data_IF_599413118762
#
_entry.id   IF_599413118762
#
_cell.length_a   1.000
_cell.length_b   1.000
_cell.length_c   1.000
_cell.angle_alpha   90.00
_cell.angle_beta   90.00
_cell.angle_gamma   90.00
#
_symmetry.space_group_name_H-M   'P 1'
#
loop_
_entity.id
_entity.type
_entity.pdbx_description
1 polymer ?
#
# COMPACT_ATOMS: atom_id res chain seq x y z
N UNK A 1 -30.49 39.56 3.28
CA UNK A 1 -29.96 38.17 3.82
C UNK A 1 -30.48 36.80 3.27
N UNK A 2 -29.82 36.41 2.53
CA UNK A 2 -30.59 35.29 1.99
C UNK A 2 -29.56 34.22 2.62
N UNK A 3 -30.38 33.04 3.57
CA UNK A 3 -29.93 32.44 3.87
C UNK A 3 -29.83 31.32 2.72
N UNK A 4 -29.03 30.76 2.14
CA UNK A 4 -28.40 30.08 1.26
C UNK A 4 -28.74 28.75 2.53
N UNK A 5 -29.60 27.52 2.80
CA UNK A 5 -29.58 26.59 3.12
C UNK A 5 -29.60 25.66 1.95
N UNK A 6 -28.34 25.47 1.29
CA UNK A 6 -27.92 23.99 0.63
C UNK A 6 -28.77 23.23 1.44
N UNK A 7 -29.76 22.95 0.98
CA UNK A 7 -30.58 21.66 0.91
C UNK A 7 -29.50 20.22 0.57
N UNK A 8 -29.00 19.79 2.08
CA UNK A 8 -28.34 18.94 1.78
C UNK A 8 -29.12 17.57 1.38
N UNK A 9 -29.21 17.31 -0.14
CA UNK A 9 -30.08 15.96 -0.60
C UNK A 9 -29.52 14.94 0.64
N UNK A 10 -30.23 14.12 1.11
CA UNK A 10 -30.41 12.63 1.40
C UNK A 10 -29.97 11.74 0.47
N UNK A 11 -28.34 10.81 1.12
CA UNK A 11 -27.84 10.14 0.21
C UNK A 11 -28.66 9.06 -0.46
N UNK A 12 -28.91 8.41 -1.61
CA UNK A 12 -30.13 7.60 -2.30
C UNK A 12 -29.85 6.09 -1.41
N UNK A 13 -28.67 6.41 -1.81
CA UNK A 13 -28.01 5.14 -0.96
C UNK A 13 -26.88 5.16 0.12
N UNK A 14 -27.13 4.24 1.16
CA UNK A 14 -26.68 4.02 2.59
C UNK A 14 -26.51 2.40 2.58
N UNK A 15 -24.73 2.43 2.78
CA UNK A 15 -23.79 0.94 2.90
C UNK A 15 -23.59 1.16 4.33
N UNK A 16 -23.10 0.04 4.56
CA UNK A 16 -22.67 -0.25 5.86
C UNK A 16 -21.08 0.38 6.08
N UNK A 17 -20.90 -0.18 4.67
CA UNK A 17 -18.72 0.30 4.69
C UNK A 17 -18.98 0.50 3.27
N UNK A 18 -17.74 1.53 3.23
CA UNK A 18 -16.92 2.24 1.79
C UNK A 18 -15.67 1.65 2.27
N UNK A 19 -14.97 0.86 1.06
CA UNK A 19 -13.62 1.35 0.84
C UNK A 19 -13.15 2.14 -0.53
N UNK A 20 -12.45 2.97 -0.39
CA UNK A 20 -11.75 4.04 -1.15
C UNK A 20 -10.15 3.49 -0.83
N UNK A 21 -9.59 3.94 -2.08
CA UNK A 21 -8.03 3.65 -2.70
C UNK A 21 -7.99 4.34 -3.52
N UNK A 22 -6.17 5.01 -3.53
CA UNK A 22 -5.81 5.47 -4.80
C UNK A 22 -6.11 6.21 -5.12
N UNK A 23 -6.93 7.42 -4.92
CA UNK A 23 -7.69 8.93 -4.76
C UNK A 23 -6.07 9.44 -5.47
N UNK A 24 -5.05 9.78 -5.00
CA UNK A 24 -3.83 10.18 -5.23
C UNK A 24 -4.40 11.80 -5.73
N UNK A 25 -4.96 12.26 -4.46
CA UNK A 25 -4.99 13.80 -4.56
C UNK A 25 -4.01 14.65 -4.42
N UNK A 26 -3.34 15.62 -5.42
CA UNK A 26 -2.23 15.86 -5.42
C UNK A 26 -1.80 16.01 -6.64
N UNK A 27 -2.29 14.62 -7.17
CA UNK A 27 -2.02 14.47 -9.29
C UNK A 27 -2.82 14.84 -9.61
N UNK A 28 -2.34 15.19 -11.05
CA UNK A 28 -3.00 15.58 -11.98
C UNK A 28 -4.24 14.75 -12.75
N UNK A 29 -4.03 13.19 -12.87
CA UNK A 29 -4.33 12.38 -12.39
C UNK A 29 -5.73 11.91 -11.67
N UNK A 30 -6.05 12.32 -10.71
CA UNK A 30 -6.74 11.99 -9.78
C UNK A 30 -7.77 12.27 -10.60
N UNK A 31 -8.75 11.65 -9.99
CA UNK A 31 -10.39 11.31 -10.28
C UNK A 31 -11.53 11.77 -9.36
N UNK A 32 -10.86 12.86 -8.49
CA UNK A 32 -11.56 13.27 -7.36
C UNK A 32 -13.01 14.01 -7.31
N UNK A 33 -13.42 14.26 -8.53
CA UNK A 33 -14.67 14.79 -8.94
C UNK A 33 -15.64 13.81 -9.61
N UNK A 34 -14.79 12.64 -9.98
CA UNK A 34 -16.06 11.47 -9.87
C UNK A 34 -16.32 10.67 -9.05
N UNK A 35 -15.32 10.76 -7.58
CA UNK A 35 -15.76 9.92 -6.45
C UNK A 35 -16.37 11.36 -5.75
N UNK A 36 -16.27 12.50 -5.79
CA UNK A 36 -17.44 13.12 -5.13
C UNK A 36 -18.71 13.42 -5.83
N UNK A 37 -18.72 13.24 -6.49
CA UNK A 37 -20.02 13.20 -7.51
C UNK A 37 -20.42 11.70 -7.45
N UNK A 38 -19.93 10.36 -7.02
CA UNK A 38 -20.34 9.58 -6.28
C UNK A 38 -20.98 9.54 -5.13
N UNK A 39 -20.27 10.33 -4.03
CA UNK A 39 -20.32 10.49 -2.62
C UNK A 39 -21.09 11.35 -2.06
N UNK A 40 -22.10 12.06 -3.63
CA UNK A 40 -23.42 12.85 -3.72
C UNK A 40 -24.49 12.10 -3.41
N UNK A 41 -24.43 10.71 -3.96
CA UNK A 41 -25.76 9.92 -3.71
C UNK A 41 -25.26 8.45 -2.87
N UNK A 42 -24.30 8.82 -2.25
CA UNK A 42 -23.94 7.67 -1.69
C UNK A 42 -23.34 7.75 -0.17
N UNK A 43 -23.78 7.34 0.82
CA UNK A 43 -23.27 7.28 2.17
C UNK A 43 -22.63 6.13 2.79
N UNK A 44 -22.01 5.98 3.79
CA UNK A 44 -21.82 4.67 4.27
C UNK A 44 -21.46 4.80 6.13
N UNK A 45 -21.93 4.26 6.94
CA UNK A 45 -21.47 3.87 8.32
C UNK A 45 -19.77 4.29 8.68
N UNK A 46 -18.97 3.31 8.37
CA UNK A 46 -17.77 3.51 8.37
C UNK A 46 -17.20 3.50 6.62
N UNK A 47 -16.11 4.03 6.67
CA UNK A 47 -15.58 4.50 5.64
C UNK A 47 -13.92 4.38 5.96
N UNK A 48 -13.40 3.09 4.98
CA UNK A 48 -12.33 3.12 5.00
C UNK A 48 -11.53 3.71 4.07
N UNK A 49 -10.55 4.41 4.37
CA UNK A 49 -9.31 5.36 3.02
C UNK A 49 -8.15 4.45 3.24
N UNK A 50 -8.09 3.86 1.96
CA UNK A 50 -6.83 2.27 2.11
C UNK A 50 -5.88 3.03 0.97
N UNK A 51 -4.93 3.49 1.62
CA UNK A 51 -3.56 3.83 1.09
C UNK A 51 -3.78 4.96 -0.52
N UNK A 52 -2.93 5.67 -0.37
CA UNK A 52 -2.61 6.37 -1.42
C UNK A 52 -3.81 7.72 -1.88
N UNK A 53 -4.81 7.97 -0.79
CA UNK A 53 -5.66 8.86 -0.85
C UNK A 53 -4.70 10.35 -0.84
N UNK A 54 -4.01 10.85 -0.68
CA UNK A 54 -2.57 11.93 -0.90
C UNK A 54 -1.84 11.33 -1.13
N UNK A 55 -1.33 12.37 -2.50
CA UNK A 55 0.31 11.88 -3.33
C UNK A 55 1.30 12.74 -2.98
N UNK A 56 2.01 12.39 -1.66
CA UNK A 56 2.93 13.10 -1.34
C UNK A 56 3.70 13.36 -2.23
N UNK A 57 3.89 12.09 -3.67
CA UNK A 57 5.62 12.52 -4.30
C UNK A 57 5.49 13.34 -4.89
N UNK A 58 3.94 12.97 -5.34
CA UNK A 58 3.51 14.15 -6.83
C UNK A 58 3.17 15.66 -6.19
N UNK A 59 2.75 16.18 -5.20
CA UNK A 59 3.12 17.40 -4.02
C UNK A 59 4.26 18.01 -3.96
N UNK A 60 4.95 17.06 -3.53
CA UNK A 60 7.08 17.19 -3.73
C UNK A 60 7.30 17.45 -4.74
N UNK A 61 6.80 17.28 -5.69
CA UNK A 61 7.78 17.51 -6.95
C UNK A 61 6.97 18.57 -7.83
N UNK A 62 5.55 18.94 -7.38
CA UNK A 62 5.15 19.88 -8.05
C UNK A 62 3.62 20.14 -7.24
N UNK A 63 3.76 21.24 -6.87
CA UNK A 63 2.63 21.79 -5.93
C UNK A 63 1.04 21.84 -7.07
N UNK A 64 0.09 20.73 -6.75
CA UNK A 64 -1.24 20.81 -7.38
C UNK A 64 -2.13 20.25 -6.18
N UNK A 65 -3.19 21.07 -6.24
CA UNK A 65 -4.24 21.33 -5.08
C UNK A 65 -5.07 21.88 -6.13
N UNK A 66 -6.23 21.57 -6.69
CA UNK A 66 -7.31 22.14 -7.07
C UNK A 66 -8.71 21.77 -6.26
N UNK A 67 -9.87 22.59 -6.30
CA UNK A 67 -11.02 22.75 -5.42
C UNK A 67 -11.05 21.35 -5.21
N UNK A 68 -11.46 20.88 -6.08
CA UNK A 68 -12.08 18.94 -6.02
C UNK A 68 -11.44 18.30 -4.53
N UNK A 69 -10.19 18.62 -4.73
CA UNK A 69 -9.23 17.98 -3.71
C UNK A 69 -9.61 18.59 -2.73
N UNK A 70 -9.65 19.88 -2.40
CA UNK A 70 -9.80 20.01 -0.82
C UNK A 70 -11.89 19.66 -0.78
N UNK A 71 -12.56 19.44 -1.30
CA UNK A 71 -13.57 19.33 -1.20
C UNK A 71 -13.44 17.71 -0.67
N UNK A 72 -13.45 17.25 -1.16
CA UNK A 72 -12.78 16.09 -0.83
C UNK A 72 -12.89 15.49 0.23
N UNK A 73 -11.36 16.57 1.35
CA UNK A 73 -11.07 16.60 2.46
C UNK A 73 -12.01 16.87 3.33
N UNK A 74 -13.01 17.86 2.82
CA UNK A 74 -13.81 18.43 3.78
C UNK A 74 -15.00 17.50 3.80
N UNK A 75 -15.53 16.72 2.43
CA UNK A 75 -16.36 15.85 2.90
C UNK A 75 -16.14 14.83 3.47
N UNK A 76 -15.06 14.06 3.78
CA UNK A 76 -14.48 12.97 4.72
C UNK A 76 -14.36 13.41 5.92
N UNK A 77 -14.07 14.71 6.34
CA UNK A 77 -14.11 15.38 7.62
C UNK A 77 -15.45 15.94 8.11
N UNK A 78 -16.24 16.26 6.79
CA UNK A 78 -17.83 16.42 7.67
C UNK A 78 -18.84 15.03 8.04
N UNK A 79 -18.15 13.72 7.11
CA UNK A 79 -18.98 12.73 7.07
C UNK A 79 -18.46 12.28 8.76
N UNK A 80 -17.30 12.38 9.06
CA UNK A 80 -16.63 11.98 10.01
C UNK A 80 -17.49 12.39 11.39
N UNK A 81 -17.39 13.94 11.02
CA UNK A 81 -18.52 14.99 12.28
C UNK A 81 -19.60 14.54 12.50
N UNK A 82 -20.44 13.97 11.07
CA UNK A 82 -21.80 13.37 11.22
C UNK A 82 -21.97 12.39 11.84
N UNK A 83 -20.92 11.52 12.33
CA UNK A 83 -20.89 10.03 13.02
C UNK A 83 -20.63 8.81 11.58
N UNK A 84 -19.79 9.32 10.94
CA UNK A 84 -19.36 8.01 10.33
C UNK A 84 -17.92 7.49 10.97
N UNK A 85 -17.94 6.44 11.03
CA UNK A 85 -16.14 5.57 11.57
C UNK A 85 -15.65 5.94 10.12
N UNK A 86 -14.74 6.94 10.23
CA UNK A 86 -13.64 7.10 9.19
C UNK A 86 -12.24 6.46 9.66
N UNK A 87 -11.56 5.51 9.10
CA UNK A 87 -10.58 5.15 9.15
C UNK A 87 -9.76 5.20 7.91
N UNK A 88 -8.12 5.89 8.48
CA UNK A 88 -7.19 6.33 7.12
C UNK A 88 -6.12 5.15 7.38
N UNK A 89 -5.60 4.02 6.47
CA UNK A 89 -4.75 3.34 6.40
C UNK A 89 -3.40 4.03 5.40
N UNK A 90 -2.60 4.31 5.47
CA UNK A 90 -1.81 5.04 4.98
C UNK A 90 -0.94 3.99 3.58
N UNK A 91 -1.01 4.66 2.64
CA UNK A 91 -0.25 3.53 1.37
C UNK A 91 1.63 4.51 1.69
N UNK A 92 1.67 4.08 0.15
CA UNK A 92 3.47 4.64 -0.14
C UNK A 92 3.50 6.07 -0.32
N UNK A 93 2.32 6.39 -1.32
CA UNK A 93 2.24 7.91 -1.95
C UNK A 93 2.09 8.67 -0.50
N UNK A 94 1.49 8.25 0.46
CA UNK A 94 0.99 9.05 1.95
C UNK A 94 1.90 8.82 2.83
N UNK A 95 2.85 7.62 3.08
CA UNK A 95 3.53 7.38 3.70
C UNK A 95 3.87 8.19 4.81
N UNK A 96 3.86 9.75 4.99
CA UNK A 96 4.35 11.03 5.84
C UNK A 96 3.35 10.70 6.79
N UNK A 97 2.59 10.21 6.62
CA UNK A 97 1.24 10.13 7.49
C UNK A 97 1.28 8.62 8.66
N UNK A 98 2.39 8.15 8.06
CA UNK A 98 2.61 7.00 8.97
C UNK A 98 3.47 7.06 10.53
N UNK A 99 3.94 8.19 10.57
CA UNK A 99 4.10 8.56 11.83
C UNK A 99 3.13 8.98 13.23
N UNK A 100 2.01 9.33 12.29
CA UNK A 100 0.92 9.64 13.46
C UNK A 100 -0.03 8.21 13.54
N UNK A 101 0.45 7.33 13.19
CA UNK A 101 -0.61 5.99 13.72
C UNK A 101 -0.94 5.90 15.04
N UNK A 102 -2.05 5.83 15.38
CA UNK A 102 -2.89 5.73 16.49
C UNK A 102 -3.20 7.46 17.11
N UNK A 103 -3.18 8.32 16.05
CA UNK A 103 -3.97 9.55 15.96
C UNK A 103 -4.85 9.90 15.77
N UNK A 104 -5.85 10.27 16.46
CA UNK A 104 -7.33 10.84 15.90
C UNK A 104 -7.45 12.25 15.21
N UNK A 105 -7.73 12.63 13.85
CA UNK A 105 -7.84 13.82 13.18
C UNK A 105 -8.72 14.07 12.51
N UNK A 106 -9.47 15.01 13.39
CA UNK A 106 -10.94 15.61 12.93
C UNK A 106 -11.35 14.42 12.63
N UNK A 107 -11.92 13.73 13.46
CA UNK A 107 -12.76 12.61 13.58
C UNK A 107 -12.44 11.31 12.42
N UNK A 108 -11.20 11.27 12.02
CA UNK A 108 -10.56 10.28 11.34
C UNK A 108 -9.51 9.42 12.24
N UNK A 109 -9.26 8.23 12.16
CA UNK A 109 -8.55 7.32 12.82
C UNK A 109 -7.75 7.02 11.56
N UNK A 110 -6.31 7.56 11.95
CA UNK A 110 -4.94 6.90 11.25
C UNK A 110 -4.22 5.76 11.95
N UNK A 111 -4.50 4.63 11.55
CA UNK A 111 -3.72 3.31 11.72
C UNK A 111 -3.31 2.85 10.76
N UNK A 112 -2.09 1.62 11.07
CA UNK A 112 -1.27 1.09 10.63
C UNK A 112 -1.97 -0.11 9.49
N UNK A 113 -2.88 -1.17 10.41
CA UNK A 113 -3.97 -1.91 9.77
C UNK A 113 -5.18 -1.96 10.94
N UNK A 114 -6.51 -2.15 9.93
CA UNK A 114 -7.72 -2.47 10.96
C UNK A 114 -8.19 -4.02 10.27
N UNK A 115 -9.00 -4.56 11.52
CA UNK A 115 -10.00 -5.50 11.05
C UNK A 115 -11.36 -5.18 10.41
N UNK A 116 -11.91 -5.13 9.61
CA UNK A 116 -13.56 -4.90 9.16
C UNK A 116 -14.35 -6.66 9.61
N UNK A 117 -15.31 -6.36 10.03
CA UNK A 117 -16.27 -7.22 10.35
C UNK A 117 -17.23 -7.49 9.53
N UNK A 118 -17.18 -8.23 8.74
CA UNK A 118 -18.35 -8.47 7.21
C UNK A 118 -19.72 -8.59 8.03
N UNK A 119 -21.14 -8.33 7.04
CA UNK A 119 -22.19 -8.77 7.44
C UNK A 119 -22.27 -10.21 8.12
N UNK A 120 -21.43 -11.06 7.26
CA UNK A 120 -21.70 -12.64 7.62
C UNK A 120 -20.56 -12.84 8.78
N UNK A 121 -20.11 -11.88 9.67
CA UNK A 121 -19.11 -11.93 11.18
C UNK A 121 -17.72 -12.71 10.41
N UNK A 122 -17.42 -12.64 8.70
CA UNK A 122 -16.52 -12.65 8.91
C UNK A 122 -15.57 -11.50 9.07
N UNK A 123 -14.06 -11.79 9.34
CA UNK A 123 -13.05 -10.90 9.83
C UNK A 123 -12.29 -10.79 8.41
N UNK A 124 -11.96 -9.07 8.06
CA UNK A 124 -10.90 -8.78 7.11
C UNK A 124 -10.06 -7.63 7.90
N UNK A 125 -8.41 -8.70 7.33
CA UNK A 125 -7.54 -7.62 7.50
C UNK A 125 -7.70 -6.48 6.35
N UNK A 126 -7.51 -5.03 6.98
CA UNK A 126 -7.85 -4.14 5.86
C UNK A 126 -6.10 -3.59 5.95
N UNK A 127 -5.54 -3.87 4.84
CA UNK A 127 -3.83 -2.94 4.60
C UNK A 127 -3.64 -2.27 3.64
N UNK A 128 -2.91 -1.57 3.43
CA UNK A 128 -2.36 -0.99 1.78
C UNK A 128 -1.63 -1.82 1.51
N UNK A 129 -1.56 -2.55 0.07
CA UNK A 129 -0.63 -3.83 -0.63
C UNK A 129 0.74 -3.32 -0.75
N UNK A 130 0.98 -1.86 -0.64
CA UNK A 130 2.96 -1.56 -0.64
C UNK A 130 3.88 -2.31 -0.14
N UNK A 131 3.61 -3.18 1.16
CA UNK A 131 4.34 -4.03 1.81
C UNK A 131 4.36 -5.07 0.81
N UNK A 132 3.39 -5.24 0.24
CA UNK A 132 3.76 -6.40 -0.77
C UNK A 132 4.65 -6.36 -1.91
N UNK A 133 4.36 -4.73 -2.65
CA UNK A 133 5.01 -4.43 -3.95
C UNK A 133 6.60 -4.85 -3.61
N UNK A 134 6.87 -4.24 -2.44
CA UNK A 134 8.46 -3.92 -2.05
C UNK A 134 9.37 -5.15 -2.17
N UNK A 135 8.53 -6.09 -1.37
CA UNK A 135 8.83 -7.74 -0.90
C UNK A 135 8.63 -8.52 -2.86
N UNK A 136 7.60 -8.33 -3.70
CA UNK A 136 7.73 -8.46 -5.22
C UNK A 136 8.51 -8.01 -6.03
N UNK A 137 8.90 -6.68 -6.06
CA UNK A 137 9.50 -6.26 -6.71
C UNK A 137 10.95 -6.12 -6.21
N UNK A 138 11.43 -6.37 -4.78
CA UNK A 138 13.18 -7.02 -4.53
C UNK A 138 13.00 -8.30 -4.90
N UNK A 139 12.30 -9.44 -4.95
CA UNK A 139 11.89 -10.49 -5.14
C UNK A 139 12.29 -10.71 -6.65
N UNK A 140 11.50 -9.67 -8.35
CA UNK A 140 11.84 -9.42 -9.49
C UNK A 140 13.41 -9.39 -9.69
N UNK A 141 14.11 -8.25 -8.72
CA UNK A 141 15.65 -7.97 -9.05
C UNK A 141 16.15 -8.83 -8.56
N UNK A 142 16.49 -9.46 -7.47
CA UNK A 142 17.12 -10.69 -7.13
C UNK A 142 16.76 -11.90 -8.42
N UNK A 143 15.51 -11.81 -8.91
CA UNK A 143 15.97 -13.46 -9.68
C UNK A 143 16.28 -12.45 -11.20
N UNK A 144 16.18 -11.63 -11.57
CA UNK A 144 16.66 -11.27 -13.14
C UNK A 144 18.40 -10.78 -12.66
N UNK A 145 19.24 -10.55 -11.21
CA UNK A 145 20.48 -10.52 -10.52
C UNK A 145 20.94 -11.57 -10.58
N UNK A 146 20.11 -12.39 -9.95
CA UNK A 146 20.28 -13.83 -10.16
C UNK A 146 20.70 -14.67 -11.07
N UNK A 147 19.98 -14.49 -11.71
CA UNK A 147 19.98 -14.73 -13.50
C UNK A 147 21.42 -14.75 -14.03
N UNK A 148 21.34 -12.94 -14.34
CA UNK A 148 22.59 -12.72 -14.92
C UNK A 148 23.93 -12.77 -14.10
N UNK A 149 24.38 -13.17 -12.12
CA UNK A 149 24.83 -13.25 -11.59
C UNK A 149 25.26 -14.94 -11.69
N UNK A 150 24.34 -15.78 -11.98
CA UNK A 150 24.48 -17.30 -12.58
C UNK A 150 25.21 -17.47 -13.81
N UNK A 151 24.79 -16.55 -14.91
CA UNK A 151 25.86 -17.39 -16.11
C UNK A 151 27.22 -16.23 -15.82
N UNK A 152 27.47 -15.13 -15.32
CA UNK A 152 28.75 -14.72 -15.18
C UNK A 152 29.61 -15.95 -13.74
N UNK A 153 28.65 -16.19 -13.26
CA UNK A 153 29.67 -17.08 -12.49
C UNK A 153 29.86 -18.63 -12.58
N UNK A 154 29.46 -18.82 -14.31
CA UNK A 154 29.68 -19.98 -14.73
C UNK A 154 30.53 -19.85 -15.60
N UNK A 155 30.76 -18.65 -16.35
CA UNK A 155 31.89 -18.24 -17.16
C UNK A 155 33.17 -17.90 -16.08
N UNK A 156 32.79 -17.27 -14.93
CA UNK A 156 33.90 -17.04 -14.20
C UNK A 156 34.66 -18.21 -13.12
N UNK A 157 33.66 -19.19 -13.36
CA UNK A 157 34.03 -20.79 -12.44
C UNK A 157 35.16 -21.42 -13.03
N UNK A 158 35.61 -21.32 -14.48
CA UNK A 158 36.38 -22.24 -14.95
C UNK A 158 37.87 -20.84 -14.60
N UNK A 159 37.60 -19.82 -15.06
CA UNK A 159 39.03 -19.34 -14.16
C UNK A 159 39.41 -18.95 -12.50
N UNK A 160 38.48 -18.79 -12.10
CA UNK A 160 38.57 -18.93 -10.31
C UNK A 160 38.79 -20.33 -9.89
N UNK A 161 38.54 -21.68 -10.49
CA UNK A 161 38.91 -22.78 -10.05
C UNK A 161 40.84 -23.00 -11.10
N UNK A 162 41.12 -22.32 -12.08
CA UNK A 162 42.15 -22.60 -12.52
C UNK A 162 43.24 -21.97 -11.47
N UNK A 163 42.99 -20.71 -11.23
CA UNK A 163 44.05 -19.91 -9.87
C UNK A 163 43.76 -21.05 -8.49
N UNK A 164 42.62 -21.68 -8.32
CA UNK A 164 42.43 -22.02 -6.60
C UNK A 164 43.48 -23.28 -6.99
N UNK A 165 43.84 -24.08 -8.64
CA UNK A 165 44.01 -25.26 -8.46
C UNK A 165 45.73 -25.31 -8.38
N UNK A 166 45.91 -23.35 -8.97
CA UNK A 166 47.76 -23.39 -8.81
C UNK A 166 47.98 -23.34 -8.01
N UNK A 167 47.08 -22.78 -6.83
CA UNK A 167 47.50 -22.41 -5.12
C UNK A 167 47.32 -23.76 -3.99
N UNK A 168 46.81 -24.83 -4.73
CA UNK A 168 46.16 -25.99 -4.14
C UNK A 168 45.06 -26.29 -3.46
N UNK A 169 44.08 -25.05 -3.51
CA UNK A 169 42.92 -25.11 -2.55
C UNK A 169 41.93 -26.18 -3.63
N UNK A 170 41.03 -26.67 -2.58
CA UNK A 170 40.13 -27.29 -3.15
C UNK A 170 38.99 -27.02 -4.27
N UNK A 171 38.46 -27.32 -4.48
CA UNK A 171 37.27 -26.85 -6.11
C UNK A 171 36.44 -26.68 -5.27
N UNK A 172 35.74 -25.31 -5.83
CA UNK A 172 34.42 -24.16 -5.23
C UNK A 172 34.14 -23.97 -5.98
N UNK A 173 32.18 -23.91 -6.43
CA UNK A 173 31.47 -23.28 -7.13
C UNK A 173 31.11 -22.31 -6.80
N UNK A 174 30.98 -21.35 -7.36
CA UNK A 174 30.41 -19.83 -7.18
C UNK A 174 29.36 -19.79 -7.60
N UNK A 175 28.62 -20.52 -8.66
CA UNK A 175 27.10 -20.74 -9.33
C UNK A 175 26.50 -21.67 -7.97
N UNK A 176 26.95 -22.54 -7.70
CA UNK A 176 26.79 -23.00 -6.41
C UNK A 176 26.13 -22.24 -5.32
N UNK A 177 27.34 -21.17 -4.26
CA UNK A 177 27.01 -20.35 -3.58
C UNK A 177 25.83 -19.34 -4.34
N UNK A 178 25.76 -18.60 -5.27
CA UNK A 178 25.09 -17.69 -6.06
C UNK A 178 23.48 -18.43 -6.07
N UNK A 179 23.67 -19.77 -6.67
CA UNK A 179 22.04 -20.62 -6.35
C UNK A 179 21.30 -20.41 -5.19
N UNK A 180 22.42 -21.27 -3.77
CA UNK A 180 21.70 -21.02 -2.41
C UNK A 180 21.35 -19.78 -1.94
N UNK A 181 22.00 -18.20 -2.47
CA UNK A 181 21.73 -17.17 -1.72
C UNK A 181 20.20 -16.70 -2.37
N UNK A 182 20.01 -17.20 -3.97
CA UNK A 182 19.01 -16.63 -4.42
C UNK A 182 17.50 -17.71 -3.93
N UNK A 183 17.89 -18.89 -3.56
CA UNK A 183 16.94 -19.62 -2.72
C UNK A 183 16.93 -19.36 -1.58
N UNK A 184 17.71 -18.69 -0.69
CA UNK A 184 17.30 -18.30 0.42
C UNK A 184 16.27 -16.85 0.37
N UNK A 185 16.73 -15.96 -0.46
CA UNK A 185 15.90 -14.77 -0.56
C UNK A 185 14.57 -15.22 -1.29
N UNK A 186 14.33 -16.31 -2.45
CA UNK A 186 13.12 -16.35 -2.62
C UNK A 186 12.19 -17.29 -1.46
N UNK A 187 12.93 -18.38 -0.68
CA UNK A 187 12.28 -18.71 0.54
C UNK A 187 11.70 -18.21 1.53
N UNK A 188 12.34 -16.83 1.32
CA UNK A 188 12.61 -15.79 2.40
C UNK A 188 11.19 -14.93 2.80
N UNK A 189 11.10 -14.56 0.76
CA UNK A 189 9.79 -13.82 0.31
C UNK A 189 8.37 -14.84 0.90
N UNK A 190 8.44 -16.51 0.31
CA UNK A 190 7.06 -17.51 0.69
C UNK A 190 7.17 -17.73 2.05
N UNK A 191 7.96 -17.31 3.12
CA UNK A 191 7.84 -17.66 3.97
C UNK A 191 7.22 -16.15 4.82
N UNK A 192 7.35 -15.23 4.25
CA UNK A 192 6.51 -13.87 4.44
C UNK A 192 5.17 -13.78 3.96
N UNK A 193 4.54 -14.37 2.94
CA UNK A 193 3.39 -14.73 2.67
C UNK A 193 2.62 -15.36 3.45
N UNK A 194 3.23 -16.58 4.25
CA UNK A 194 3.01 -17.40 5.10
C UNK A 194 2.47 -16.45 6.13
N UNK A 195 3.40 -15.57 6.43
CA UNK A 195 3.64 -15.60 8.17
C UNK A 195 1.86 -14.02 7.61
N UNK A 196 1.95 -13.51 6.96
CA UNK A 196 0.94 -12.47 6.48
C UNK A 196 -0.14 -13.14 7.03
N UNK A 197 -0.39 -14.47 5.76
CA UNK A 197 -1.84 -15.05 6.50
C UNK A 197 -2.11 -15.84 7.71
N UNK A 198 -0.78 -16.07 8.29
CA UNK A 198 -0.72 -16.40 9.67
C UNK A 198 -1.45 -15.17 10.21
N UNK A 199 -0.80 -14.10 10.43
CA UNK A 199 -1.47 -12.76 10.96
C UNK A 199 -2.19 -12.06 11.07
N UNK A 200 -3.32 -12.66 9.92
CA UNK A 200 -4.52 -12.69 9.35
C UNK A 200 -5.36 -13.20 9.96
N UNK A 201 -5.03 -14.59 10.47
CA UNK A 201 -5.97 -15.89 11.42
C UNK A 201 -5.44 -15.36 12.30
N UNK A 202 -4.53 -14.67 13.33
CA UNK A 202 -4.43 -14.66 14.62
C UNK A 202 -5.26 -13.22 14.83
N UNK A 203 -5.62 -12.26 14.23
CA UNK A 203 -6.51 -11.39 14.36
C UNK A 203 -8.39 -11.91 13.96
#
# INVERSE_FOLDING_TARGET
MGSDSLSEESPERRFRTLFISDVHLGARGSQADRLLDFLRSHDADTIYLVGDIVDGWALKSNWYWPQTHNDFVQKMLRKARKGAKVIYVPGNHDEFLRRYYGTHFGGIDVVENTIHTGADGKRYLVIHGDIFDLVVQNARWLAHLGDKAYDFAIQMNRFVNFFRKMFGVPYWSLSQWAKLKVKKAVNYIGAFEATLAGEARRH
#
